data_IF_451261476210
#
_entry.id   IF_451261476210
#
_cell.length_a   1.000
_cell.length_b   1.000
_cell.length_c   1.000
_cell.angle_alpha   90.00
_cell.angle_beta   90.00
_cell.angle_gamma   90.00
#
_symmetry.space_group_name_H-M   'P 1'
#
loop_
_entity.id
_entity.type
_entity.pdbx_description
1 polymer ?
#
# COMPACT_ATOMS: atom_id res chain seq x y z
N UNK A 1 41.47 52.28 16.63
CA UNK A 1 40.29 51.95 16.02
C UNK A 1 40.12 50.81 15.29
N UNK A 2 39.79 49.37 15.31
CA UNK A 2 40.15 48.60 14.74
C UNK A 2 39.00 48.70 13.95
N UNK A 3 39.02 48.32 12.56
CA UNK A 3 37.87 48.21 11.74
C UNK A 3 37.09 46.92 11.27
N UNK A 4 35.90 46.90 11.75
CA UNK A 4 35.34 45.27 11.21
C UNK A 4 34.58 45.20 9.54
N UNK A 5 35.31 44.25 9.00
CA UNK A 5 35.45 44.43 7.97
C UNK A 5 33.54 43.31 7.29
N UNK A 6 32.67 43.90 6.72
CA UNK A 6 32.03 43.32 6.51
C UNK A 6 31.38 42.87 4.76
N UNK A 7 31.36 41.81 4.28
CA UNK A 7 31.48 41.59 3.02
C UNK A 7 30.64 40.26 3.05
N UNK A 8 29.28 40.56 2.28
CA UNK A 8 28.12 39.07 2.03
C UNK A 8 27.62 38.28 3.95
N UNK A 9 26.90 39.10 4.59
CA UNK A 9 27.26 39.02 5.74
C UNK A 9 28.11 37.90 6.38
N UNK A 10 29.32 37.81 6.65
CA UNK A 10 30.71 37.16 6.93
C UNK A 10 31.36 38.53 7.61
N UNK A 11 31.06 38.46 9.20
CA UNK A 11 32.17 39.42 9.58
C UNK A 11 33.60 38.75 10.27
N UNK A 12 34.83 39.27 9.58
CA UNK A 12 35.49 39.09 10.64
C UNK A 12 36.27 40.03 11.54
N UNK A 13 36.34 38.79 12.31
CA UNK A 13 37.08 39.57 13.47
C UNK A 13 38.56 39.27 13.91
N UNK A 14 39.29 40.36 13.64
CA UNK A 14 41.05 39.93 14.24
C UNK A 14 41.25 40.43 15.54
N UNK A 15 40.75 39.40 16.47
CA UNK A 15 41.74 39.43 17.94
C UNK A 15 42.73 39.37 17.56
N UNK A 16 43.70 40.38 18.23
CA UNK A 16 45.21 40.60 18.36
C UNK A 16 45.71 39.32 19.37
N UNK A 17 46.78 38.67 19.15
CA UNK A 17 46.64 37.17 19.75
C UNK A 17 47.11 37.79 21.37
N UNK A 18 46.42 37.40 22.28
CA UNK A 18 46.52 36.81 23.48
C UNK A 18 46.62 35.46 23.84
N UNK A 19 47.74 34.43 23.95
CA UNK A 19 48.07 33.17 24.18
C UNK A 19 47.12 32.80 25.76
N UNK A 20 46.06 32.01 25.51
CA UNK A 20 45.62 31.60 26.34
C UNK A 20 44.64 29.71 25.73
N UNK A 21 45.83 29.36 25.65
CA UNK A 21 45.78 27.81 26.13
C UNK A 21 44.90 27.52 27.48
N UNK A 22 43.33 27.04 26.83
CA UNK A 22 42.32 27.03 27.95
C UNK A 22 41.57 25.74 27.28
N UNK A 23 41.55 24.98 27.52
CA UNK A 23 40.60 23.26 27.51
C UNK A 23 39.53 23.59 27.13
N UNK A 24 38.91 23.21 25.89
CA UNK A 24 37.69 23.76 25.14
C UNK A 24 36.97 23.28 25.99
N UNK A 25 36.17 23.79 26.83
CA UNK A 25 35.01 23.78 27.69
C UNK A 25 33.67 24.20 27.09
N UNK A 26 32.87 23.20 26.06
CA UNK A 26 31.33 23.68 25.64
C UNK A 26 30.78 24.92 26.45
N UNK A 27 30.69 25.98 25.84
CA UNK A 27 30.35 27.30 26.89
C UNK A 27 28.41 26.81 27.28
N UNK A 28 28.26 27.28 28.49
CA UNK A 28 26.81 26.66 29.06
C UNK A 28 25.39 27.74 28.06
N UNK A 29 26.00 28.55 27.48
CA UNK A 29 25.21 29.46 26.50
C UNK A 29 24.34 28.72 25.58
N UNK A 30 24.27 27.51 25.67
CA UNK A 30 23.04 26.51 24.93
C UNK A 30 21.69 27.07 25.37
N UNK A 31 21.06 27.73 24.75
CA UNK A 31 19.54 28.47 25.43
C UNK A 31 19.03 26.85 25.55
N UNK A 32 18.39 26.69 26.61
CA UNK A 32 17.19 25.58 27.17
C UNK A 32 15.96 24.87 25.84
N UNK A 33 16.01 26.25 24.75
CA UNK A 33 15.26 26.14 24.01
C UNK A 33 15.68 25.28 23.27
N UNK A 34 16.84 24.93 23.23
CA UNK A 34 17.92 23.85 22.39
C UNK A 34 17.73 22.36 22.94
N UNK A 35 18.28 22.40 23.74
CA UNK A 35 18.01 21.27 24.95
C UNK A 35 16.31 20.68 25.20
N UNK A 36 15.46 21.58 25.02
CA UNK A 36 14.10 20.90 24.58
C UNK A 36 13.84 20.17 23.38
N UNK A 37 13.42 18.91 23.36
CA UNK A 37 13.66 18.10 22.08
C UNK A 37 12.61 19.43 21.06
N UNK A 38 12.79 19.81 19.90
CA UNK A 38 12.38 21.04 19.45
C UNK A 38 11.25 20.24 19.19
N UNK A 39 10.19 20.98 18.98
CA UNK A 39 8.63 20.38 18.64
C UNK A 39 8.75 19.58 17.53
N UNK A 40 8.15 18.49 17.82
CA UNK A 40 8.22 17.29 16.84
C UNK A 40 8.08 15.72 17.33
N UNK A 41 8.72 15.38 18.43
CA UNK A 41 8.55 13.95 19.32
C UNK A 41 7.50 14.55 20.26
N UNK A 42 6.43 14.79 19.54
CA UNK A 42 5.31 14.95 20.71
C UNK A 42 4.96 13.43 21.81
N UNK A 43 5.02 13.65 23.31
CA UNK A 43 5.42 12.41 24.00
C UNK A 43 3.85 11.40 23.86
N UNK A 44 2.72 12.18 22.86
CA UNK A 44 2.02 10.54 22.56
C UNK A 44 2.54 10.21 21.43
N UNK A 45 3.27 10.49 20.81
CA UNK A 45 4.07 9.24 19.75
C UNK A 45 4.77 8.27 20.43
N UNK A 46 5.28 8.78 21.39
CA UNK A 46 5.60 7.84 22.06
C UNK A 46 5.16 6.41 23.30
N UNK A 47 4.10 7.00 23.57
CA UNK A 47 3.19 6.32 23.92
C UNK A 47 2.23 5.11 22.66
N UNK A 48 1.86 6.15 21.78
CA UNK A 48 1.34 5.09 20.72
C UNK A 48 2.18 3.95 20.17
N UNK A 49 3.47 4.04 20.30
CA UNK A 49 4.67 2.91 19.68
C UNK A 49 4.31 1.84 20.85
N UNK A 50 4.43 2.29 22.02
CA UNK A 50 4.45 1.38 23.27
C UNK A 50 3.26 0.73 23.17
N UNK A 51 2.40 1.21 22.88
CA UNK A 51 0.61 0.21 23.09
C UNK A 51 0.71 -0.67 21.65
N UNK A 52 1.63 -0.19 20.68
CA UNK A 52 1.42 -1.06 19.42
C UNK A 52 2.35 -2.28 19.91
N UNK A 53 3.36 -2.15 20.52
CA UNK A 53 4.14 -3.25 21.04
C UNK A 53 3.62 -3.78 21.81
N UNK A 54 2.83 -3.58 23.17
CA UNK A 54 1.81 -3.92 23.76
C UNK A 54 1.38 -5.19 23.00
N UNK A 55 0.15 -4.68 22.43
CA UNK A 55 -0.68 -5.14 21.49
C UNK A 55 -0.19 -6.61 20.75
N UNK A 56 1.13 -6.27 20.33
CA UNK A 56 2.19 -7.38 19.65
C UNK A 56 2.49 -8.31 20.64
N UNK A 57 3.37 -8.07 21.59
CA UNK A 57 3.33 -8.97 22.99
C UNK A 57 2.72 -10.10 22.83
N UNK A 58 1.11 -9.68 22.98
CA UNK A 58 -0.15 -10.07 23.52
C UNK A 58 -0.71 -10.35 21.96
N UNK A 59 -0.25 -10.64 20.92
CA UNK A 59 -0.64 -11.28 19.71
C UNK A 59 -1.74 -11.20 19.15
N UNK A 60 -2.21 -9.71 20.12
CA UNK A 60 -3.44 -9.38 19.32
C UNK A 60 -3.22 -8.33 18.25
N UNK A 61 -1.75 -7.90 17.72
CA UNK A 61 -1.95 -6.99 17.00
C UNK A 61 -2.07 -6.89 15.36
N UNK A 62 -2.31 -6.65 14.58
CA UNK A 62 -2.58 -6.31 13.22
C UNK A 62 -1.83 -6.01 12.76
N UNK A 63 -0.57 -7.56 11.89
CA UNK A 63 0.16 -6.26 10.67
C UNK A 63 0.08 -5.84 9.77
N UNK A 64 1.29 -5.29 9.65
CA UNK A 64 1.13 -3.81 8.62
C UNK A 64 1.28 -4.89 6.89
N UNK A 65 0.54 -5.14 6.20
CA UNK A 65 0.55 -5.42 4.52
C UNK A 65 1.76 -4.82 4.21
N UNK A 66 1.92 -3.64 3.94
CA UNK A 66 2.26 -2.63 3.32
C UNK A 66 4.08 -2.28 3.52
N UNK A 67 4.50 -2.68 4.47
CA UNK A 67 5.26 -2.65 5.13
C UNK A 67 6.85 -3.90 4.32
N UNK A 68 5.57 -5.35 4.29
CA UNK A 68 6.69 -5.85 3.90
C UNK A 68 6.60 -6.36 2.34
N UNK A 69 5.06 -5.62 1.84
CA UNK A 69 4.52 -6.65 0.40
C UNK A 69 4.78 -5.36 -0.64
N UNK A 70 5.40 -4.21 0.07
CA UNK A 70 5.45 -3.36 -1.40
C UNK A 70 6.65 -2.80 -1.27
N UNK A 71 7.21 -2.93 -2.44
CA UNK A 71 8.41 -2.05 -3.13
C UNK A 71 8.11 -0.27 -2.39
N UNK A 72 9.29 -0.23 -1.27
CA UNK A 72 9.07 0.87 -0.88
C UNK A 72 8.55 0.97 0.55
N UNK A 73 7.63 -0.77 0.95
CA UNK A 73 7.62 0.00 2.59
C UNK A 73 6.13 0.51 3.00
N UNK A 74 6.34 0.77 3.88
CA UNK A 74 4.94 1.46 4.57
C UNK A 74 5.07 3.00 4.58
N UNK A 75 4.15 3.73 3.90
CA UNK A 75 3.82 4.85 3.62
C UNK A 75 3.63 5.76 4.73
N UNK A 76 3.06 5.20 5.84
CA UNK A 76 2.95 6.48 6.77
C UNK A 76 3.59 6.19 7.77
N UNK A 77 4.79 5.40 7.98
CA UNK A 77 5.87 5.16 9.00
C UNK A 77 5.60 5.19 10.31
N UNK A 78 5.77 5.57 10.96
CA UNK A 78 5.23 5.53 12.37
C UNK A 78 4.26 5.87 12.79
N UNK A 79 3.30 6.89 12.07
CA UNK A 79 1.89 6.97 12.19
C UNK A 79 1.05 5.57 11.61
N UNK A 80 1.53 4.97 11.07
CA UNK A 80 0.89 4.04 10.48
C UNK A 80 0.07 3.02 11.72
N UNK A 81 -1.56 2.98 11.06
CA UNK A 81 -1.98 2.14 12.16
C UNK A 81 -1.68 0.78 12.65
N UNK A 82 -1.13 -0.45 11.95
CA UNK A 82 -0.80 -1.44 11.20
C UNK A 82 0.53 -1.71 12.60
N UNK A 83 0.74 -2.70 13.07
CA UNK A 83 1.98 -3.19 13.28
C UNK A 83 2.96 -3.56 12.60
N UNK A 84 4.29 -3.27 12.79
CA UNK A 84 5.38 -3.04 12.03
C UNK A 84 6.61 -4.09 12.59
N UNK A 85 6.01 -4.82 14.05
CA UNK A 85 7.01 -5.50 14.46
C UNK A 85 6.55 -7.17 14.12
N UNK A 86 5.84 -7.44 13.44
CA UNK A 86 5.25 -8.85 12.96
C UNK A 86 6.63 -9.40 11.98
N UNK A 87 6.25 -10.32 11.93
CA UNK A 87 7.26 -11.10 10.88
C UNK A 87 6.71 -11.52 9.21
N UNK A 88 7.19 -11.34 8.16
CA UNK A 88 6.64 -11.41 7.03
C UNK A 88 5.64 -12.83 7.28
N UNK A 89 5.79 -13.84 7.77
CA UNK A 89 5.11 -15.02 7.87
C UNK A 89 3.83 -14.78 8.99
N UNK A 90 4.13 -13.83 9.88
CA UNK A 90 2.77 -13.71 10.72
C UNK A 90 1.94 -12.93 10.02
N UNK A 91 2.60 -11.98 8.84
CA UNK A 91 1.51 -11.41 7.43
C UNK A 91 0.79 -12.17 6.84
N UNK A 92 1.54 -12.98 6.31
CA UNK A 92 0.90 -14.04 5.48
C UNK A 92 0.07 -14.83 5.81
N UNK A 93 0.00 -15.47 6.97
CA UNK A 93 -0.87 -16.27 7.72
C UNK A 93 -2.01 -15.59 8.57
N UNK A 94 -1.89 -14.23 8.64
CA UNK A 94 -3.36 -13.78 8.94
C UNK A 94 -3.59 -13.20 8.00
N UNK A 95 -2.78 -13.03 6.67
CA UNK A 95 -3.71 -12.68 5.61
C UNK A 95 -4.55 -14.07 4.78
N UNK A 96 -4.22 -15.16 5.17
CA UNK A 96 -4.34 -16.48 4.91
C UNK A 96 -5.44 -16.79 5.37
N UNK A 97 -5.71 -16.26 6.62
CA UNK A 97 -6.75 -16.65 8.06
C UNK A 97 -7.86 -15.83 7.51
N UNK A 98 -7.68 -14.74 7.26
CA UNK A 98 -9.00 -13.58 7.13
C UNK A 98 -9.14 -13.88 5.85
N UNK A 99 -8.96 -14.32 4.89
CA UNK A 99 -9.25 -14.82 4.01
C UNK A 99 -10.49 -16.51 3.91
N UNK A 100 -9.82 -17.31 4.90
CA UNK A 100 -10.39 -18.48 5.33
C UNK A 100 -11.92 -17.81 5.89
N UNK A 101 -11.68 -17.30 6.51
CA UNK A 101 -12.62 -16.24 7.73
C UNK A 101 -13.93 -15.68 7.48
N UNK A 102 -13.50 -15.04 5.91
CA UNK A 102 -14.84 -14.68 4.59
C UNK A 102 -15.26 -15.55 4.20
N UNK A 103 -14.31 -16.35 3.47
CA UNK A 103 -15.45 -17.57 2.42
C UNK A 103 -16.19 -18.61 3.58
N UNK A 104 -15.74 -18.63 4.92
CA UNK A 104 -16.99 -19.25 5.42
C UNK A 104 -17.75 -18.77 6.15
N UNK A 105 -18.07 -17.51 6.26
CA UNK A 105 -18.48 -16.51 6.56
C UNK A 105 -19.52 -16.52 5.37
N UNK A 106 -19.54 -15.94 3.97
CA UNK A 106 -19.81 -15.98 2.62
C UNK A 106 -20.61 -17.22 2.36
N UNK A 107 -20.21 -18.44 2.97
CA UNK A 107 -20.63 -19.90 2.48
C UNK A 107 -22.00 -19.94 3.61
N UNK A 108 -21.67 -19.34 5.02
CA UNK A 108 -22.46 -19.59 6.04
C UNK A 108 -23.70 -18.87 5.78
N UNK A 109 -23.87 -17.33 5.29
CA UNK A 109 -24.62 -16.72 4.99
C UNK A 109 -25.62 -17.19 3.38
N UNK A 110 -25.01 -17.60 2.55
CA UNK A 110 -25.19 -18.55 1.27
C UNK A 110 -26.57 -19.50 1.66
N UNK A 111 -25.52 -20.42 2.67
CA UNK A 111 -26.54 -21.13 3.45
C UNK A 111 -28.31 -20.97 4.13
N UNK A 112 -28.10 -20.04 4.66
CA UNK A 112 -28.77 -19.41 5.74
C UNK A 112 -29.96 -18.49 4.58
N UNK A 113 -29.23 -17.88 3.23
CA UNK A 113 -29.83 -17.23 2.67
C UNK A 113 -31.11 -18.23 1.95
N UNK A 114 -30.81 -19.81 1.96
CA UNK A 114 -31.32 -20.71 1.30
C UNK A 114 -30.59 -20.90 -0.20
N UNK A 115 -29.89 -19.85 -0.80
CA UNK A 115 -29.25 -20.06 -2.02
C UNK A 115 -29.19 -21.57 -2.73
N UNK A 116 -29.93 -21.91 -3.34
CA UNK A 116 -30.26 -22.96 -3.91
C UNK A 116 -29.48 -22.79 -4.86
N UNK A 117 -27.47 -23.56 -4.90
CA UNK A 117 -26.59 -23.88 -5.78
C UNK A 117 -27.18 -23.66 -7.05
N UNK A 118 -26.60 -22.65 -8.20
CA UNK A 118 -26.67 -22.63 -9.40
C UNK A 118 -27.10 -24.24 -10.14
N UNK A 119 -28.44 -24.28 -10.43
CA UNK A 119 -28.75 -25.70 -11.56
C UNK A 119 -27.04 -26.41 -11.51
N UNK A 120 -27.29 -27.66 -11.19
CA UNK A 120 -26.10 -28.35 -11.84
C UNK A 120 -26.40 -28.99 -13.06
N UNK A 121 -25.51 -28.29 -14.02
CA UNK A 121 -25.04 -28.56 -15.35
C UNK A 121 -25.32 -29.99 -15.00
N UNK A 122 -25.95 -31.34 -15.58
CA UNK A 122 -25.89 -32.72 -15.67
C UNK A 122 -24.99 -32.72 -17.24
N UNK A 123 -24.24 -33.35 -17.07
CA UNK A 123 -23.46 -33.38 -18.41
C UNK A 123 -24.19 -34.25 -18.74
N UNK A 124 -24.92 -33.60 -20.39
CA UNK A 124 -25.99 -34.65 -20.77
C UNK A 124 -24.53 -35.67 -21.52
N UNK A 125 -24.56 -37.54 -21.41
CA UNK A 125 -24.21 -38.13 -21.70
C UNK A 125 -25.49 -38.59 -22.77
N UNK A 126 -26.42 -37.93 -23.53
CA UNK A 126 -27.82 -38.87 -23.77
C UNK A 126 -27.51 -38.04 -24.70
N UNK A 127 -26.98 -38.85 -26.07
CA UNK A 127 -26.88 -38.73 -27.39
C UNK A 127 -27.93 -38.48 -28.09
N UNK A 128 -28.88 -39.02 -27.40
CA UNK A 128 -30.01 -38.79 -28.00
C UNK A 128 -31.27 -37.49 -28.58
N UNK A 129 -30.76 -36.37 -28.27
CA UNK A 129 -31.37 -35.25 -28.37
C UNK A 129 -30.69 -34.46 -29.48
N UNK A 130 -29.58 -34.79 -30.36
CA UNK A 130 -28.92 -34.39 -31.07
C UNK A 130 -30.01 -34.29 -32.62
N UNK A 131 -31.66 -34.27 -32.57
CA UNK A 131 -32.50 -34.11 -33.85
C UNK A 131 -32.19 -32.54 -33.19
N UNK A 132 -31.10 -31.82 -34.03
CA UNK A 132 -31.55 -30.23 -34.52
C UNK A 132 -32.90 -29.75 -34.55
N UNK A 133 -33.85 -29.19 -34.19
CA UNK A 133 -34.88 -28.57 -34.33
C UNK A 133 -34.27 -27.47 -35.42
N UNK A 134 -35.44 -27.71 -36.43
CA UNK A 134 -35.35 -27.35 -37.92
C UNK A 134 -35.75 -25.61 -37.79
N UNK A 135 -34.46 -24.86 -37.95
CA UNK A 135 -34.45 -23.33 -37.37
C UNK A 135 -35.46 -22.92 -38.79
N UNK A 136 -36.49 -22.30 -38.27
CA UNK A 136 -36.96 -21.08 -38.89
C UNK A 136 -36.64 -20.34 -39.39
N UNK A 137 -36.35 -20.27 -41.52
CA UNK A 137 -35.69 -19.64 -41.93
C UNK A 137 -36.19 -18.06 -41.89
N UNK A 138 -35.27 -17.22 -41.29
CA UNK A 138 -35.95 -15.51 -40.90
C UNK A 138 -35.15 -15.30 -42.59
N UNK A 139 -36.02 -15.07 -42.74
CA UNK A 139 -35.55 -14.63 -44.23
C UNK A 139 -35.10 -12.76 -44.10
N UNK A 140 -34.18 -12.40 -43.77
CA UNK A 140 -33.46 -11.08 -43.84
C UNK A 140 -33.65 -10.42 -44.74
N UNK A 141 -34.98 -9.50 -45.54
CA UNK A 141 -34.56 -8.73 -46.35
C UNK A 141 -33.60 -7.79 -46.51
N UNK A 142 -32.69 -7.67 -46.82
CA UNK A 142 -31.41 -6.34 -47.19
C UNK A 142 -30.20 -6.94 -47.74
N UNK A 143 -30.00 -8.21 -47.90
CA UNK A 143 -28.66 -8.90 -48.39
C UNK A 143 -28.14 -8.58 -49.59
N UNK A 144 -27.84 -6.89 -50.06
CA UNK A 144 -27.12 -6.95 -50.92
C UNK A 144 -25.87 -7.47 -51.67
N UNK A 145 -26.11 -7.95 -53.14
CA UNK A 145 -24.93 -8.73 -53.58
C UNK A 145 -23.84 -8.27 -53.68
N UNK A 146 -22.77 -8.90 -53.35
CA UNK A 146 -21.20 -8.35 -53.42
C UNK A 146 -21.26 -8.93 -55.07
N UNK A 147 -20.99 -7.84 -56.21
CA UNK A 147 -20.73 -7.94 -57.21
C UNK A 147 -19.58 -8.60 -57.17
N UNK A 148 -19.32 -9.29 -58.07
CA UNK A 148 -17.96 -10.01 -58.90
C UNK A 148 -16.91 -9.38 -59.33
N UNK A 149 -15.68 -10.27 -59.44
CA UNK A 149 -14.39 -9.08 -59.93
C UNK A 149 -14.40 -8.51 -61.06
N UNK A 150 -14.10 -7.41 -61.17
CA UNK A 150 -13.60 -7.34 -62.62
C UNK A 150 -12.04 -7.54 -63.09
N UNK A 151 -12.17 -8.02 -64.85
CA UNK A 151 -11.11 -8.65 -64.88
C UNK A 151 -9.90 -7.77 -65.75
N UNK A 152 -8.47 -7.76 -65.00
CA UNK A 152 -7.28 -6.99 -65.74
C UNK A 152 -7.29 -7.08 -67.09
N UNK A 153 -7.39 -5.65 -67.32
CA UNK A 153 -7.04 -5.22 -68.66
C UNK A 153 -5.78 -3.94 -68.53
N UNK A 154 -4.51 -4.91 -69.18
CA UNK A 154 -3.57 -4.09 -69.55
C UNK A 154 -3.71 -2.72 -70.35
N UNK A 155 -3.45 -2.00 -70.44
CA UNK A 155 -2.26 -0.56 -71.28
C UNK A 155 -2.03 -0.27 -70.36
#
# INVERSE_FOLDING_TARGET
>A
MQYIQVKNTFIHIHVASDEVEGDLRRSSSSPAILQTPWMGTSPVKSCLLKEKLLAHRLGKCKPCGHFYFKVGGCRQGDDCEFCHFCSLDDVTDWKRSGKRQAKSQAKAVKRAAGYMAPFQYQSRSDSSRFSRPSIPTWHCPGAIPRSAPLPWVCL
#
